data_IF_430023478280
#
_entry.id   IF_430023478280
#
_cell.length_a   1.000
_cell.length_b   1.000
_cell.length_c   1.000
_cell.angle_alpha   90.00
_cell.angle_beta   90.00
_cell.angle_gamma   90.00
#
_symmetry.space_group_name_H-M   'P 1'
#
loop_
_entity.id
_entity.type
_entity.pdbx_description
1 polymer ?
#
# COMPACT_ATOMS: atom_id res chain seq x y z
N UNK A 1 25.78 -4.99 12.21
CA UNK A 1 26.33 -3.98 12.73
C UNK A 1 26.77 -3.25 11.10
N UNK A 2 26.02 -1.91 10.76
CA UNK A 2 26.52 -1.17 9.64
C UNK A 2 27.84 -0.90 9.93
N UNK A 3 28.82 -0.97 9.15
CA UNK A 3 30.52 -0.44 9.08
C UNK A 3 29.98 0.93 9.51
N UNK A 4 31.20 1.83 10.03
CA UNK A 4 31.34 3.62 10.08
C UNK A 4 31.24 3.83 8.69
N UNK A 5 31.89 3.28 7.85
CA UNK A 5 32.54 3.31 6.17
C UNK A 5 30.67 3.76 5.37
N UNK A 6 29.98 2.55 5.44
CA UNK A 6 28.76 2.41 5.25
C UNK A 6 27.90 3.21 5.58
N UNK A 7 27.88 3.95 6.89
CA UNK A 7 27.13 5.16 7.47
C UNK A 7 27.80 6.38 6.95
N UNK A 8 28.62 6.77 6.87
CA UNK A 8 29.50 7.94 5.98
C UNK A 8 29.02 7.73 4.32
N UNK A 9 29.13 6.87 4.08
CA UNK A 9 28.42 6.79 2.47
C UNK A 9 27.40 6.97 2.33
N UNK A 10 26.15 6.27 3.34
CA UNK A 10 25.14 6.41 3.15
C UNK A 10 24.96 7.88 3.45
N UNK A 11 25.41 8.70 4.24
CA UNK A 11 24.97 10.23 4.71
C UNK A 11 25.36 11.00 3.19
N UNK A 12 26.56 10.43 2.56
CA UNK A 12 27.14 11.25 1.25
C UNK A 12 25.67 11.04 0.48
N UNK A 13 24.78 10.04 -0.05
CA UNK A 13 24.14 9.67 -0.80
C UNK A 13 22.50 10.28 -0.42
N UNK A 14 22.84 10.37 1.12
CA UNK A 14 21.38 11.29 1.62
C UNK A 14 21.56 12.96 1.23
N UNK A 15 22.68 13.25 1.34
CA UNK A 15 22.92 14.96 1.29
C UNK A 15 22.97 15.26 -0.20
N UNK A 16 23.80 14.02 -1.11
CA UNK A 16 24.30 14.70 -2.26
C UNK A 16 23.56 14.28 -3.33
N UNK A 17 23.19 12.79 -3.22
CA UNK A 17 22.39 11.88 -4.02
C UNK A 17 20.51 12.34 -4.27
N UNK A 18 20.28 12.94 -3.08
CA UNK A 18 18.77 13.05 -3.14
C UNK A 18 17.92 11.52 -2.58
N UNK A 19 18.47 10.84 -1.94
CA UNK A 19 18.24 9.56 -1.21
C UNK A 19 16.84 9.60 -0.40
N UNK A 20 15.43 9.21 -1.06
CA UNK A 20 14.80 9.33 0.30
C UNK A 20 13.82 8.16 0.37
N UNK A 21 13.35 8.03 1.74
CA UNK A 21 12.56 6.96 1.77
C UNK A 21 10.93 7.42 1.08
N UNK A 22 10.36 6.63 0.23
CA UNK A 22 9.17 7.34 0.01
C UNK A 22 8.30 7.05 0.67
N UNK A 23 7.95 5.87 1.93
CA UNK A 23 7.03 5.20 2.16
C UNK A 23 7.34 4.71 3.35
N UNK A 24 7.02 4.41 4.48
CA UNK A 24 6.47 4.06 5.20
C UNK A 24 5.03 2.66 5.77
N UNK A 25 4.85 1.93 5.34
CA UNK A 25 3.37 1.31 5.26
C UNK A 25 3.41 0.13 6.47
N UNK A 26 2.35 0.64 7.46
CA UNK A 26 2.48 -0.02 8.25
C UNK A 26 1.22 -1.57 7.69
N UNK A 27 1.43 -2.93 7.87
CA UNK A 27 0.11 -3.89 6.89
C UNK A 27 -0.29 -4.43 8.65
N UNK A 28 -2.15 -4.34 8.73
CA UNK A 28 -2.48 -5.12 10.13
C UNK A 28 -3.43 -6.23 9.59
N UNK A 29 -2.98 -7.03 10.42
CA UNK A 29 -4.61 -8.04 9.74
C UNK A 29 -5.14 -7.76 10.60
N UNK A 30 -6.42 -8.14 9.52
CA UNK A 30 -7.99 -7.67 10.32
C UNK A 30 -9.01 -8.71 10.47
N UNK A 31 -8.44 -9.65 10.19
CA UNK A 31 -8.96 -11.00 9.80
C UNK A 31 -10.00 -11.68 11.07
N UNK A 32 -9.28 -11.12 12.57
CA UNK A 32 -9.98 -11.09 13.96
C UNK A 32 -10.75 -10.34 14.27
N UNK A 33 -11.10 -9.04 13.38
CA UNK A 33 -12.33 -8.39 12.91
C UNK A 33 -13.57 -8.91 12.65
N UNK A 34 -13.27 -10.01 12.29
CA UNK A 34 -14.50 -10.31 10.87
C UNK A 34 -15.85 -11.05 11.90
N UNK A 35 -17.12 -10.50 11.89
CA UNK A 35 -18.04 -11.16 12.53
C UNK A 35 -19.48 -11.14 11.51
N UNK A 36 -20.43 -11.78 11.78
CA UNK A 36 -21.84 -11.84 11.41
C UNK A 36 -22.16 -9.61 11.41
N UNK A 37 -21.93 -9.62 12.67
CA UNK A 37 -23.10 -8.04 12.69
C UNK A 37 -22.02 -6.86 12.35
N UNK A 38 -22.74 -6.05 10.72
CA UNK A 38 -21.37 -5.09 10.30
C UNK A 38 -20.99 -4.34 11.54
N UNK A 39 -21.83 -3.84 12.15
CA UNK A 39 -21.47 -2.37 12.95
C UNK A 39 -20.36 -2.96 13.94
N UNK A 40 -20.34 -4.03 14.29
CA UNK A 40 -19.33 -4.61 15.29
C UNK A 40 -17.71 -4.96 14.56
N UNK A 41 -17.87 -5.11 13.07
CA UNK A 41 -16.64 -5.43 12.30
C UNK A 41 -16.06 -4.18 12.04
N UNK A 42 -17.21 -2.83 11.95
CA UNK A 42 -16.84 -1.53 11.58
C UNK A 42 -15.96 -0.81 12.87
N UNK A 43 -16.63 -1.13 13.93
CA UNK A 43 -15.93 -0.75 14.86
C UNK A 43 -14.74 -1.68 15.46
N UNK A 44 -14.39 -3.06 15.14
CA UNK A 44 -12.92 -3.51 15.90
C UNK A 44 -12.09 -3.15 14.82
N UNK A 45 -12.69 -2.61 13.59
CA UNK A 45 -11.38 -2.20 12.26
C UNK A 45 -10.94 -0.98 12.76
N UNK A 46 -11.86 0.02 13.37
CA UNK A 46 -11.48 0.89 13.66
C UNK A 46 -10.21 0.86 14.87
N UNK A 47 -11.00 0.54 15.70
CA UNK A 47 -10.16 0.21 17.41
C UNK A 47 -8.77 -0.47 16.88
N UNK A 48 -8.91 -1.24 16.29
CA UNK A 48 -7.46 -1.70 15.72
C UNK A 48 -6.23 -1.41 15.00
N UNK A 49 -6.82 -0.81 14.54
CA UNK A 49 -5.98 0.24 13.17
C UNK A 49 -5.78 1.41 14.01
N UNK A 50 -6.90 2.21 14.87
CA UNK A 50 -5.80 3.33 15.44
C UNK A 50 -5.15 2.85 16.64
N UNK A 51 -5.55 1.65 17.59
CA UNK A 51 -4.67 1.02 18.67
C UNK A 51 -3.40 0.79 17.94
N UNK A 52 -3.09 0.00 16.61
CA UNK A 52 -1.71 -0.63 16.33
C UNK A 52 -1.06 0.76 15.47
N UNK A 53 -1.46 1.34 14.75
CA UNK A 53 -0.60 2.70 14.03
C UNK A 53 -0.49 3.96 14.75
N UNK A 54 -1.39 3.83 16.43
CA UNK A 54 -1.19 5.78 17.03
C UNK A 54 -0.34 6.21 16.78
N UNK A 55 1.05 5.62 16.54
CA UNK A 55 2.56 6.58 16.76
C UNK A 55 3.46 6.05 15.24
N UNK A 56 2.62 5.75 14.47
CA UNK A 56 3.39 5.13 13.77
C UNK A 56 3.92 6.90 12.75
N UNK A 57 2.92 7.42 12.62
CA UNK A 57 3.20 8.93 12.08
C UNK A 57 4.33 9.82 12.63
N UNK A 58 4.08 9.52 14.00
CA UNK A 58 5.38 10.23 15.19
C UNK A 58 6.52 9.70 14.62
N UNK A 59 6.70 8.15 14.85
CA UNK A 59 7.86 7.36 14.95
C UNK A 59 8.53 7.48 13.47
N UNK A 60 7.90 8.14 12.31
CA UNK A 60 8.32 8.07 10.73
C UNK A 60 8.78 9.53 11.05
N UNK A 61 8.33 10.63 11.55
CA UNK A 61 8.93 11.81 11.90
C UNK A 61 9.94 11.78 12.41
N UNK A 62 10.10 10.97 13.73
CA UNK A 62 11.06 11.21 14.96
C UNK A 62 12.49 10.06 13.93
N UNK A 63 12.31 9.13 13.31
CA UNK A 63 13.52 8.89 12.64
C UNK A 63 13.70 9.67 11.41
N UNK A 64 12.86 10.51 10.22
CA UNK A 64 13.04 11.02 9.62
C UNK A 64 14.45 12.15 9.89
N UNK A 65 13.99 12.46 11.50
CA UNK A 65 14.91 13.76 11.82
C UNK A 65 16.16 13.01 12.78
N UNK A 66 15.67 12.12 12.84
CA UNK A 66 17.46 11.72 13.59
C UNK A 66 18.65 11.13 12.69
N UNK A 67 17.84 10.44 11.57
CA UNK A 67 18.63 9.66 10.33
C UNK A 67 18.81 10.93 9.49
N UNK A 68 18.35 12.09 9.68
CA UNK A 68 18.23 13.24 8.38
C UNK A 68 17.71 12.50 6.72
N UNK A 69 17.01 11.30 7.03
CA UNK A 69 16.45 11.03 5.99
C UNK A 69 14.60 11.09 5.75
N UNK A 70 14.87 11.87 4.24
CA UNK A 70 13.12 12.50 4.48
C UNK A 70 12.53 10.89 4.05
N UNK A 71 11.38 10.54 5.11
CA UNK A 71 10.05 10.12 4.94
C UNK A 71 9.05 10.47 4.30
N UNK A 72 8.88 10.11 2.83
CA UNK A 72 7.69 11.33 2.36
C UNK A 72 6.10 10.50 2.73
N UNK A 73 5.77 9.55 3.06
CA UNK A 73 4.49 8.90 3.32
C UNK A 73 4.80 8.11 4.67
N UNK A 74 3.41 7.89 5.15
CA UNK A 74 3.29 7.30 6.29
C UNK A 74 1.71 6.84 5.69
N UNK A 75 1.78 5.09 5.56
CA UNK A 75 0.50 4.33 5.00
C UNK A 75 0.53 3.14 6.24
N UNK A 76 -1.24 2.87 5.32
CA UNK A 76 -1.41 1.46 6.16
C UNK A 76 -2.18 0.96 5.07
N UNK A 77 -1.83 -0.83 5.22
CA UNK A 77 -2.43 -2.01 4.03
C UNK A 77 -2.86 -2.41 5.26
N UNK A 78 -4.41 -3.09 5.07
CA UNK A 78 -5.35 -3.79 5.67
C UNK A 78 -5.48 -5.58 4.97
N UNK A 79 -6.04 -6.49 5.85
CA UNK A 79 -6.84 -7.84 5.10
C UNK A 79 -7.74 -7.12 4.11
N UNK A 80 -7.91 -7.87 2.69
CA UNK A 80 -8.53 -7.70 1.62
C UNK A 80 -9.35 -7.43 2.20
N UNK A 81 -10.59 -6.46 2.64
CA UNK A 81 -12.16 -6.30 2.98
C UNK A 81 -12.93 -7.26 2.60
N UNK A 82 -12.81 -7.61 0.82
CA UNK A 82 -13.67 -8.97 0.98
C UNK A 82 -13.76 -10.00 1.60
N UNK A 83 -13.20 -10.52 1.80
CA UNK A 83 -12.72 -11.32 3.03
C UNK A 83 -13.34 -11.01 4.31
N UNK A 84 -12.43 -10.28 4.88
CA UNK A 84 -13.13 -9.17 6.39
C UNK A 84 -14.59 -8.99 6.24
N UNK A 85 -15.46 -8.95 5.10
CA UNK A 85 -16.95 -8.32 5.24
C UNK A 85 -17.71 -9.54 5.05
N UNK A 86 -17.24 -10.90 4.51
CA UNK A 86 -17.75 -11.87 3.47
C UNK A 86 -19.24 -11.99 4.78
N UNK A 87 -18.65 -12.30 5.55
CA UNK A 87 -19.90 -12.87 6.57
C UNK A 87 -20.62 -11.55 7.02
N UNK A 88 -20.49 -10.41 6.84
CA UNK A 88 -21.39 -9.22 7.67
C UNK A 88 -22.50 -8.54 6.46
N UNK A 89 -21.31 -8.47 5.19
CA UNK A 89 -21.92 -7.94 4.01
C UNK A 89 -23.19 -8.57 3.51
N UNK A 90 -24.23 -8.10 3.14
CA UNK A 90 -25.40 -8.96 2.32
C UNK A 90 -25.60 -7.49 1.06
N UNK A 91 -24.98 -6.71 1.02
CA UNK A 91 -25.41 -5.57 -0.39
C UNK A 91 -24.20 -4.76 -0.33
N UNK A 92 -23.76 -3.85 -1.45
CA UNK A 92 -22.30 -3.23 -1.79
C UNK A 92 -22.60 -2.07 -0.89
N UNK A 93 -23.45 -1.50 -0.33
CA UNK A 93 -23.43 -0.91 0.73
C UNK A 93 -23.01 -0.81 1.90
N UNK A 94 -22.66 -2.39 2.65
CA UNK A 94 -22.58 -2.71 3.68
C UNK A 94 -20.80 -2.38 3.56
N UNK A 95 -20.17 -2.53 2.25
CA UNK A 95 -18.93 -2.93 2.28
C UNK A 95 -18.73 -1.47 2.39
N UNK A 96 -19.25 -0.11 1.71
CA UNK A 96 -19.05 1.29 1.91
C UNK A 96 -19.18 1.86 3.24
N UNK A 97 -19.81 1.22 4.38
CA UNK A 97 -19.62 1.48 6.39
C UNK A 97 -18.10 0.78 6.11
N UNK A 98 -17.30 -0.44 5.58
CA UNK A 98 -16.47 -0.82 6.29
C UNK A 98 -15.16 0.28 5.80
N UNK A 99 -15.37 1.19 4.18
CA UNK A 99 -14.77 2.10 3.54
C UNK A 99 -14.71 3.14 4.64
N UNK A 100 -15.93 3.80 4.77
CA UNK A 100 -15.93 4.67 6.10
C UNK A 100 -15.44 4.61 7.32
N UNK A 101 -15.32 3.03 8.13
CA UNK A 101 -14.46 2.90 8.82
C UNK A 101 -12.86 2.54 8.68
N UNK A 102 -12.23 2.37 7.71
CA UNK A 102 -11.34 2.83 7.22
C UNK A 102 -11.07 4.02 7.05
N UNK A 103 -11.60 4.61 6.72
CA UNK A 103 -11.19 6.13 6.24
C UNK A 103 -11.25 6.89 7.49
N UNK A 104 -12.05 6.99 8.72
CA UNK A 104 -11.86 7.42 9.92
C UNK A 104 -10.81 7.31 10.88
N UNK A 105 -10.34 5.46 10.70
CA UNK A 105 -8.87 5.51 11.16
C UNK A 105 -7.79 5.72 10.82
N UNK A 106 -7.85 5.59 9.69
CA UNK A 106 -6.16 6.69 8.73
C UNK A 106 -6.61 7.65 9.03
N UNK A 107 -7.71 8.87 8.92
CA UNK A 107 -7.59 10.02 9.63
C UNK A 107 -7.28 10.63 11.08
N UNK A 108 -7.48 9.73 11.73
CA UNK A 108 -7.69 9.31 13.72
C UNK A 108 -6.31 9.29 13.80
N UNK A 109 -5.72 8.49 12.61
CA UNK A 109 -4.32 8.28 12.84
C UNK A 109 -3.05 9.48 11.82
N UNK A 110 -3.49 9.88 11.46
CA UNK A 110 -3.34 11.05 10.94
C UNK A 110 -1.88 10.45 9.40
N UNK A 111 -2.60 9.36 8.92
CA UNK A 111 -1.67 9.01 7.64
C UNK A 111 -1.88 9.32 6.38
N UNK A 112 -1.28 9.15 5.24
CA UNK A 112 -1.63 9.87 3.99
C UNK A 112 -2.60 8.60 3.27
N UNK A 113 -2.63 7.55 2.93
CA UNK A 113 -3.17 6.39 2.35
C UNK A 113 -3.71 5.20 3.06
N UNK A 114 -4.91 4.81 2.74
CA UNK A 114 -5.03 3.61 3.47
C UNK A 114 -5.32 2.48 2.20
N UNK A 115 -5.02 1.34 2.12
CA UNK A 115 -5.14 0.70 1.43
C UNK A 115 -5.45 -1.00 2.01
N UNK A 116 -6.42 -1.67 1.16
CA UNK A 116 -6.86 -3.01 1.41
C UNK A 116 -8.14 -3.24 0.70
N UNK A 117 -9.11 -2.26 0.74
CA UNK A 117 -10.47 -1.97 0.34
C UNK A 117 -10.42 -2.89 -1.18
N UNK A 118 -10.36 -4.01 -1.12
CA UNK A 118 -9.70 -5.00 -1.98
C UNK A 118 -10.59 -6.27 -2.21
N UNK A 119 -10.35 -7.01 -3.67
CA UNK A 119 -10.43 -8.12 -3.41
C UNK A 119 -9.81 -9.21 -4.81
N UNK A 120 -9.49 -10.28 -4.20
CA UNK A 120 -8.66 -11.27 -4.93
C UNK A 120 -9.72 -12.41 -5.44
N UNK A 121 -10.33 -12.32 -6.67
CA UNK A 121 -10.61 -13.41 -7.40
C UNK A 121 -10.06 -13.51 -8.56
N UNK A 122 -8.97 -14.26 -8.38
CA UNK A 122 -7.86 -14.73 -9.14
C UNK A 122 -7.84 -15.92 -10.26
N UNK A 123 -9.35 -16.94 -9.93
CA UNK A 123 -10.00 -17.76 -10.40
C UNK A 123 -11.22 -17.65 -10.70
N UNK A 124 -12.17 -17.42 -9.49
CA UNK A 124 -13.93 -16.99 -9.91
C UNK A 124 -13.55 -15.72 -8.73
N UNK A 125 -14.57 -15.12 -9.34
CA UNK A 125 -15.42 -14.09 -8.46
C UNK A 125 -16.09 -14.95 -6.92
N UNK A 126 -16.38 -14.51 -5.89
CA UNK A 126 -17.08 -14.85 -4.44
C UNK A 126 -18.06 -14.04 -4.38
N UNK A 127 -19.45 -13.84 -4.14
CA UNK A 127 -20.48 -13.04 -3.82
C UNK A 127 -19.53 -12.26 -3.05
N UNK A 128 -19.19 -12.12 -2.02
CA UNK A 128 -18.25 -10.90 -1.43
C UNK A 128 -17.64 -10.17 -2.18
N UNK A 129 -16.67 -10.86 -2.94
CA UNK A 129 -15.64 -10.09 -4.55
C UNK A 129 -16.76 -9.24 -4.96
N UNK A 130 -17.91 -9.37 -5.31
CA UNK A 130 -18.86 -9.25 -6.23
C UNK A 130 -19.22 -7.88 -5.50
N UNK A 131 -19.75 -7.92 -4.75
CA UNK A 131 -20.91 -6.91 -3.91
C UNK A 131 -19.43 -5.57 -3.29
N UNK A 132 -17.93 -6.34 -3.27
CA UNK A 132 -17.09 -5.17 -3.14
C UNK A 132 -16.49 -4.37 -4.48
N UNK A 133 -16.68 -4.86 -5.42
CA UNK A 133 -16.63 -4.36 -6.60
C UNK A 133 -17.28 -3.25 -6.79
N UNK A 134 -18.67 -4.28 -6.87
CA UNK A 134 -19.85 -2.93 -7.20
C UNK A 134 -19.94 -1.87 -6.19
N UNK A 135 -19.39 -1.85 -5.23
CA UNK A 135 -19.54 -0.67 -4.59
C UNK A 135 -18.47 0.36 -4.01
N UNK A 136 -17.54 0.21 -5.08
CA UNK A 136 -16.36 1.23 -5.56
C UNK A 136 -16.53 2.31 -5.83
N UNK A 137 -17.97 2.63 -6.58
CA UNK A 137 -17.70 4.11 -7.48
C UNK A 137 -18.29 4.67 -6.26
N UNK A 138 -19.57 4.13 -5.10
CA UNK A 138 -19.28 5.04 -3.90
C UNK A 138 -18.88 4.92 -2.72
N UNK A 139 -17.82 4.52 -2.67
CA UNK A 139 -16.49 3.98 -1.64
C UNK A 139 -15.71 5.14 -1.83
N UNK A 140 -15.34 4.87 -3.37
CA UNK A 140 -14.17 5.88 -3.81
C UNK A 140 -14.73 7.18 -3.98
N UNK A 141 -15.78 7.44 -3.85
CA UNK A 141 -16.74 9.05 -4.01
C UNK A 141 -17.12 9.57 -2.69
N UNK A 142 -16.93 8.93 -1.42
CA UNK A 142 -17.55 9.18 -0.34
C UNK A 142 -16.60 9.45 0.66
N UNK A 143 -14.87 8.41 0.47
CA UNK A 143 -13.97 8.48 1.58
C UNK A 143 -13.16 9.17 0.57
N UNK A 144 -11.89 9.88 1.60
CA UNK A 144 -10.68 10.36 1.16
C UNK A 144 -9.67 9.94 0.95
N UNK A 145 -9.34 9.32 1.55
CA UNK A 145 -7.88 8.28 1.61
C UNK A 145 -7.54 6.75 1.49
N UNK A 146 -9.00 6.32 1.33
CA UNK A 146 -8.99 4.75 1.07
C UNK A 146 -8.58 4.73 -0.39
N UNK A 147 -7.83 3.55 -0.38
CA UNK A 147 -7.19 3.23 -1.58
C UNK A 147 -7.38 1.65 -2.02
N UNK A 148 -8.06 1.37 -3.27
CA UNK A 148 -8.39 -0.20 -3.41
C UNK A 148 -7.68 -0.46 -4.52
N UNK A 149 -7.80 -1.96 -4.52
CA UNK A 149 -7.43 -2.64 -5.35
C UNK A 149 -8.06 -4.25 -5.72
N UNK A 150 -8.04 -4.76 -7.10
CA UNK A 150 -8.43 -6.04 -7.33
C UNK A 150 -7.91 -7.01 -8.74
N UNK A 151 -7.41 -8.43 -7.54
CA UNK A 151 -6.43 -8.84 -8.66
C UNK A 151 -7.32 -10.28 -10.05
N UNK A 152 -8.00 -9.94 -10.65
CA UNK A 152 -8.51 -10.08 -11.99
C UNK A 152 -7.93 -12.02 -12.37
N UNK A 153 -6.58 -11.95 -12.02
CA UNK A 153 -6.34 -13.49 -12.45
C UNK A 153 -4.90 -13.64 -12.51
N UNK A 154 -4.10 -14.77 -12.75
CA UNK A 154 -2.94 -15.04 -12.38
C UNK A 154 -2.26 -15.72 -13.30
N UNK A 155 -0.82 -15.70 -13.51
CA UNK A 155 -0.88 -16.77 -14.15
C UNK A 155 -0.84 -18.66 -14.14
N UNK A 156 -0.77 -18.74 -13.08
CA UNK A 156 -1.49 -20.02 -12.52
C UNK A 156 -2.51 -20.53 -12.77
N UNK A 157 -3.83 -19.07 -13.08
CA UNK A 157 -5.17 -19.86 -12.74
C UNK A 157 -5.78 -18.84 -14.15
N UNK A 158 -5.19 -18.22 -15.15
CA UNK A 158 -5.88 -17.58 -16.23
C UNK A 158 -6.27 -16.50 -15.63
N UNK A 159 -7.55 -15.62 -16.18
CA UNK A 159 -7.85 -14.66 -16.19
C UNK A 159 -9.51 -14.96 -15.60
N UNK A 160 -10.47 -14.19 -14.79
CA UNK A 160 -11.32 -14.15 -14.65
C UNK A 160 -12.22 -12.79 -15.53
N UNK A 161 -12.91 -13.52 -16.47
CA UNK A 161 -13.32 -12.25 -17.79
C UNK A 161 -13.92 -11.77 -17.30
N UNK A 162 -15.23 -12.74 -16.68
CA UNK A 162 -16.16 -11.66 -15.57
C UNK A 162 -16.13 -10.92 -14.57
N UNK A 163 -14.69 -11.23 -14.05
CA UNK A 163 -14.54 -9.67 -13.71
C UNK A 163 -14.06 -8.66 -14.10
N UNK A 164 -13.22 -9.05 -15.26
CA UNK A 164 -12.68 -7.92 -15.77
C UNK A 164 -13.97 -6.91 -16.70
N UNK A 165 -14.62 -7.92 -17.06
CA UNK A 165 -15.89 -6.93 -17.68
C UNK A 165 -16.72 -6.21 -16.48
N UNK A 166 -16.37 -6.89 -15.47
CA UNK A 166 -17.41 -5.94 -14.28
C UNK A 166 -16.51 -4.44 -13.49
N UNK A 167 -15.35 -5.32 -13.70
CA UNK A 167 -14.21 -3.95 -13.41
C UNK A 167 -14.36 -2.53 -14.90
N UNK A 168 -14.11 -3.36 -15.92
CA UNK A 168 -14.31 -2.67 -17.06
C UNK A 168 -15.61 -1.18 -16.86
N UNK A 169 -16.85 -1.65 -16.72
CA UNK A 169 -18.19 -0.88 -16.18
C UNK A 169 -17.92 -0.30 -14.84
N UNK A 170 -17.24 -0.28 -13.76
CA UNK A 170 -16.90 -0.27 -12.83
C UNK A 170 -15.91 1.31 -12.61
N UNK A 171 -14.93 1.17 -13.66
CA UNK A 171 -14.07 2.06 -13.15
C UNK A 171 -14.63 3.29 -14.00
N UNK A 172 -15.31 2.88 -14.81
CA UNK A 172 -16.30 3.95 -15.75
C UNK A 172 -17.07 4.82 -14.95
N UNK A 173 -18.05 4.04 -13.77
CA UNK A 173 -19.02 4.33 -12.70
C UNK A 173 -18.18 4.97 -11.83
N UNK A 174 -16.64 4.67 -11.13
CA UNK A 174 -15.69 5.71 -10.54
C UNK A 174 -15.70 7.10 -10.85
N UNK A 175 -15.40 6.80 -12.03
CA UNK A 175 -15.27 8.69 -12.83
C UNK A 175 -15.64 9.34 -12.80
N UNK A 176 -17.35 8.30 -13.16
CA UNK A 176 -18.74 9.62 -13.21
C UNK A 176 -19.19 9.75 -11.53
N UNK A 177 -18.85 9.28 -10.89
CA UNK A 177 -19.17 9.11 -9.61
C UNK A 177 -18.46 10.73 -8.55
N UNK A 178 -16.84 10.52 -8.94
CA UNK A 178 -16.01 11.36 -8.80
C UNK A 178 -15.79 12.74 -10.24
N UNK A 179 -16.39 12.69 -10.74
CA UNK A 179 -16.49 13.89 -12.11
C UNK A 179 -16.21 15.38 -11.40
N UNK A 180 -17.02 15.67 -10.59
CA UNK A 180 -17.12 16.72 -9.79
C UNK A 180 -15.51 16.99 -9.14
N UNK A 181 -14.69 16.62 -8.84
CA UNK A 181 -13.60 16.64 -8.95
C UNK A 181 -12.23 15.71 -9.51
N UNK A 182 -12.26 16.15 -10.63
CA UNK A 182 -11.83 15.55 -11.99
C UNK A 182 -11.61 14.00 -11.91
N UNK A 183 -12.72 13.46 -11.97
CA UNK A 183 -12.20 11.70 -11.41
C UNK A 183 -11.52 11.25 -10.69
N UNK A 184 -11.28 12.20 -9.16
CA UNK A 184 -10.03 11.69 -8.69
C UNK A 184 -10.17 10.32 -7.62
N UNK A 185 -11.63 9.33 -8.15
CA UNK A 185 -11.95 8.14 -7.70
C UNK A 185 -11.21 7.32 -8.43
N UNK A 186 -10.62 7.58 -9.64
CA UNK A 186 -9.92 6.25 -10.57
C UNK A 186 -8.32 6.70 -10.06
N UNK A 187 -7.71 7.71 -9.26
CA UNK A 187 -6.47 7.78 -9.02
C UNK A 187 -5.95 6.64 -7.64
N UNK A 188 -7.10 6.45 -6.56
CA UNK A 188 -7.56 5.75 -5.64
C UNK A 188 -7.57 4.20 -5.99
N UNK A 189 -7.46 3.76 -7.36
CA UNK A 189 -8.13 2.19 -7.57
C UNK A 189 -7.10 1.61 -8.76
N UNK A 190 -6.67 0.62 -8.36
CA UNK A 190 -5.78 -0.28 -9.00
C UNK A 190 -6.28 -1.58 -9.43
N UNK A 191 -6.53 -2.37 -10.84
CA UNK A 191 -6.58 -3.52 -11.05
C UNK A 191 -5.34 -3.88 -11.87
N UNK A 192 -5.06 -5.10 -10.94
CA UNK A 192 -4.32 -6.16 -10.83
C UNK A 192 -4.18 -7.49 -11.67
N UNK A 193 -3.10 -7.96 -12.42
CA UNK A 193 -2.83 -9.41 -12.64
C UNK A 193 -1.45 -10.11 -12.13
N UNK A 194 -1.47 -11.51 -11.63
CA UNK A 194 -0.14 -11.51 -10.54
C UNK A 194 0.02 -10.57 -9.50
N UNK A 195 -1.38 -10.14 -8.71
CA UNK A 195 -0.85 -9.63 -7.23
C UNK A 195 -0.18 -10.16 -6.47
N UNK A 196 1.49 -9.87 -5.85
CA UNK A 196 1.43 -10.71 -4.84
C UNK A 196 0.98 -10.88 -4.00
N UNK A 197 1.22 -12.07 -3.14
CA UNK A 197 0.61 -12.37 -1.98
C UNK A 197 0.34 -11.43 -0.44
N UNK A 198 0.81 -9.89 -0.74
CA UNK A 198 1.52 -8.92 -0.20
C UNK A 198 1.44 -7.74 -0.77
N UNK A 199 1.05 -6.79 -0.76
CA UNK A 199 1.58 -5.63 -1.41
C UNK A 199 1.44 -4.38 -0.42
N UNK A 200 2.66 -3.69 -0.19
CA UNK A 200 2.78 -2.28 0.96
C UNK A 200 2.45 -0.90 -0.19
N UNK A 201 2.47 -1.14 -1.43
CA UNK A 201 2.40 -0.26 -2.48
C UNK A 201 1.21 -0.35 -2.64
N UNK A 202 0.79 1.64 -2.43
CA UNK A 202 -0.42 2.55 -3.18
C UNK A 202 -0.40 3.04 -4.55
N UNK A 203 -1.33 3.06 -5.44
CA UNK A 203 -2.58 3.16 -5.00
C UNK A 203 -2.90 1.35 -4.99
N UNK A 204 -2.68 0.27 -5.15
CA UNK A 204 -2.63 -0.83 -5.01
C UNK A 204 -2.34 -2.03 -3.54
N UNK A 205 -2.17 -0.86 -2.61
CA UNK A 205 -2.10 -1.59 -1.51
C UNK A 205 -3.07 -2.75 -0.51
N UNK A 206 -2.62 -3.87 -0.07
CA UNK A 206 -3.46 -4.78 0.88
C UNK A 206 -2.52 -5.37 1.41
N UNK A 207 -2.69 -5.92 2.40
CA UNK A 207 -1.87 -6.31 3.73
C UNK A 207 -2.69 -8.28 3.27
N UNK A 208 -1.52 -8.97 3.05
CA UNK A 208 -1.61 -10.48 2.99
C UNK A 208 -1.92 -11.47 3.86
N UNK A 209 -3.02 -12.23 3.54
CA UNK A 209 -3.46 -13.51 4.56
C UNK A 209 -2.29 -14.25 5.41
N UNK A 210 -0.99 -13.93 4.21
CA UNK A 210 0.15 -14.79 4.66
C UNK A 210 1.18 -14.51 5.87
N UNK A 211 0.85 -12.98 5.60
CA UNK A 211 1.66 -12.19 6.91
C UNK A 211 1.27 -12.26 8.47
N UNK A 212 1.99 -11.55 9.25
CA UNK A 212 1.67 -11.24 10.80
C UNK A 212 0.60 -10.14 10.51
N UNK A 213 0.53 -10.44 12.53
CA UNK A 213 -0.93 -9.85 12.80
C UNK A 213 -0.49 -8.19 12.32
N UNK A 214 0.73 -7.50 12.92
CA UNK A 214 1.59 -6.05 12.26
C UNK A 214 3.08 -6.77 11.85
N UNK A 215 2.71 -5.46 10.52
CA UNK A 215 4.29 -5.97 10.38
C UNK A 215 4.51 -4.03 9.39
N UNK A 216 5.82 -3.94 9.43
CA UNK A 216 6.48 -2.98 9.11
C UNK A 216 6.93 -3.30 7.91
N UNK A 217 6.62 -2.27 6.64
CA UNK A 217 7.10 -2.18 5.09
C UNK A 217 8.03 -0.78 4.70
N UNK A 218 8.84 -0.90 4.11
CA UNK A 218 9.67 0.58 3.89
C UNK A 218 10.10 0.54 2.41
N UNK A 219 9.62 1.54 1.68
CA UNK A 219 10.14 1.56 0.23
C UNK A 219 10.60 2.98 0.28
N UNK A 220 11.67 2.39 -0.88
CA UNK A 220 12.86 3.73 -0.74
C UNK A 220 12.71 3.85 -2.26
N UNK A 221 13.12 5.56 -2.57
CA UNK A 221 13.17 5.94 -3.99
C UNK A 221 14.29 6.00 -4.28
N UNK A 222 14.71 5.20 -5.16
CA UNK A 222 15.98 4.84 -6.26
C UNK A 222 16.35 5.78 -7.66
N UNK A 223 15.45 6.32 -8.48
CA UNK A 223 15.51 7.25 -9.50
C UNK A 223 16.59 7.86 -9.97
N UNK A 224 16.78 9.18 -9.17
CA UNK A 224 17.49 9.81 -8.76
C UNK A 224 19.07 9.83 -9.01
N UNK A 225 19.12 8.97 -7.87
CA UNK A 225 20.52 8.61 -7.11
C UNK A 225 20.98 7.17 -8.15
N UNK A 226 20.43 6.57 -9.12
CA UNK A 226 20.47 5.63 -10.19
C UNK A 226 21.59 6.88 -11.44
N UNK A 227 20.02 7.29 -11.39
CA UNK A 227 20.60 8.52 -12.59
C UNK A 227 22.11 9.14 -12.56
N UNK A 228 22.23 9.67 -11.35
CA UNK A 228 23.04 10.32 -10.93
C UNK A 228 24.86 9.25 -11.37
N UNK A 229 24.35 8.25 -10.62
CA UNK A 229 25.46 6.94 -10.52
C UNK A 229 25.83 6.84 -11.71
N UNK A 230 24.66 6.56 -13.33
CA UNK A 230 25.03 6.25 -14.41
C UNK A 230 25.50 7.24 -14.92
N UNK A 231 25.68 8.72 -14.60
CA UNK A 231 26.84 9.59 -15.08
C UNK A 231 28.51 9.17 -15.06
N UNK A 232 29.00 8.49 -14.24
CA UNK A 232 30.48 7.33 -13.67
C UNK A 232 30.64 6.68 -15.19
N UNK A 233 29.12 6.18 -15.66
CA UNK A 233 29.34 4.66 -16.37
C UNK A 233 29.83 5.53 -17.61
N UNK A 234 29.48 6.67 -18.08
CA UNK A 234 29.34 7.19 -19.50
C UNK A 234 30.53 6.82 -20.44
N UNK A 235 30.83 6.39 -21.26
CA UNK A 235 31.77 5.88 -22.38
C UNK A 235 32.43 4.76 -21.73
N UNK A 236 32.24 3.71 -20.57
CA UNK A 236 32.56 3.02 -20.03
C UNK A 236 32.05 1.52 -20.85
N UNK A 237 32.55 0.06 -20.24
CA UNK A 237 31.85 -0.82 -21.22
C UNK A 237 30.70 -1.37 -19.93
N UNK A 238 30.02 -1.92 -20.46
CA UNK A 238 28.77 -2.64 -20.00
C UNK A 238 28.47 -3.51 -18.61
N UNK A 239 29.97 -4.17 -18.70
CA UNK A 239 29.84 -4.74 -17.26
C UNK A 239 30.09 -3.45 -16.10
N UNK A 240 30.62 -2.32 -16.36
CA UNK A 240 30.77 -1.38 -15.47
C UNK A 240 29.69 -0.62 -14.81
N UNK A 241 29.11 -0.84 -16.16
CA UNK A 241 26.95 -0.23 -16.22
C UNK A 241 26.38 -0.87 -15.07
N UNK A 242 26.67 -2.37 -15.50
CA UNK A 242 25.46 -3.33 -14.49
C UNK A 242 26.15 -3.08 -12.89
N UNK A 243 27.82 -2.94 -12.82
CA UNK A 243 28.02 -3.05 -11.77
C UNK A 243 27.83 -1.66 -11.26
N UNK A 244 27.80 -0.79 -11.77
CA UNK A 244 27.26 0.21 -11.04
C UNK A 244 25.67 0.71 -10.19
N UNK A 245 24.57 0.06 -11.39
CA UNK A 245 23.21 -0.10 -11.00
C UNK A 245 23.36 -0.91 -9.74
N UNK A 246 23.77 -2.26 -9.39
CA UNK A 246 24.15 -3.49 -9.01
C UNK A 246 24.56 -3.07 -7.18
N UNK A 247 25.65 -1.91 -7.31
CA UNK A 247 25.92 -1.33 -5.93
C UNK A 247 25.25 -0.32 -5.83
N UNK A 248 24.81 0.57 -6.56
CA UNK A 248 23.53 1.68 -6.20
C UNK A 248 22.64 0.86 -5.55
N UNK A 249 22.03 0.13 -6.30
CA UNK A 249 20.70 -0.49 -5.81
C UNK A 249 20.91 -0.96 -3.89
N UNK A 250 22.29 -2.11 -4.32
CA UNK A 250 22.44 -2.66 -2.53
C UNK A 250 22.45 -0.91 -1.62
N UNK A 251 23.09 -0.23 -1.88
CA UNK A 251 23.14 0.80 -0.82
C UNK A 251 21.38 1.35 -0.73
N UNK A 252 20.94 1.50 -1.66
CA UNK A 252 19.88 2.21 -1.06
C UNK A 252 18.95 1.05 -0.38
N UNK A 253 18.73 -0.13 -0.79
CA UNK A 253 18.37 -1.27 -0.03
C UNK A 253 18.32 -1.07 1.37
N UNK A 254 19.90 -0.91 1.57
CA UNK A 254 20.72 -1.04 3.10
C UNK A 254 19.99 0.19 3.74
N UNK A 255 19.71 1.46 2.97
CA UNK A 255 18.72 2.52 3.61
C UNK A 255 17.87 2.27 4.20
N UNK A 256 16.39 1.55 3.79
CA UNK A 256 15.33 1.00 3.56
C UNK A 256 15.43 -0.03 4.55
N UNK A 257 16.43 -0.97 4.93
CA UNK A 257 16.66 -2.29 5.78
C UNK A 257 16.17 -1.47 7.34
N UNK A 258 17.43 0.13 7.49
CA UNK A 258 17.85 0.57 8.52
C UNK A 258 16.90 1.56 8.98
N UNK A 259 15.76 1.83 8.19
CA UNK A 259 14.57 2.40 8.28
C UNK A 259 13.59 1.75 9.02
N UNK A 260 13.71 0.62 8.47
CA UNK A 260 12.87 -0.34 8.65
C UNK A 260 12.76 -0.77 10.06
N UNK A 261 13.82 -1.10 10.35
CA UNK A 261 14.50 -1.75 11.84
C UNK A 261 14.31 -0.92 12.92
N UNK A 262 14.35 0.27 12.40
CA UNK A 262 13.88 1.08 13.84
C UNK A 262 12.47 1.81 13.81
N UNK A 263 12.12 1.66 12.96
CA UNK A 263 10.67 1.97 12.83
C UNK A 263 9.60 0.36 13.35
N UNK A 264 10.40 -0.61 13.18
CA UNK A 264 9.76 -1.86 13.90
C UNK A 264 10.42 -2.06 15.55
N UNK A 265 10.76 -1.48 16.27
CA UNK A 265 10.90 -1.17 17.29
C UNK A 265 9.88 -0.82 18.30
#
# INVERSE_FOLDING_TARGET
MLNLMEVSETNSMIEQEQLDVRTITMGINLLDCACENLQDVCNKVEEKITRLAKDLVKTGNDISRDYGIPIVNKRITVTPISLVGASSCKKPEDFVQIAHALDRAAHTVGVDLIGGYSALPAKSMTAADRMLIESLPQALSETEIVCSSVNVGSTRTGIDMDCVELLGRTIKKIAEATAGNDSYGCVKFVAFCNAPDDNPFMAGGFHGVTEGDAVINVGVSGPGVVSSALDAARGKDFAFLCETIKRTAFKITRVGQLVAQEASR
#
